data_IF_756133551047
#
_entry.id   IF_756133551047
#
_cell.length_a   1.000
_cell.length_b   1.000
_cell.length_c   1.000
_cell.angle_alpha   90.00
_cell.angle_beta   90.00
_cell.angle_gamma   90.00
#
_symmetry.space_group_name_H-M   'P 1'
#
loop_
_entity.id
_entity.type
_entity.pdbx_description
1 polymer ?
#
# COMPACT_ATOMS: atom_id res chain seq x y z
N UNK A 1 -0.89 2.21 -94.16
CA UNK A 1 0.36 2.49 -94.64
C UNK A 1 1.04 1.94 -93.47
N UNK A 2 1.61 0.56 -93.32
CA UNK A 2 2.69 0.07 -92.87
C UNK A 2 2.93 -0.53 -91.65
N UNK A 3 2.27 -1.00 -90.92
CA UNK A 3 3.36 -2.38 -90.88
C UNK A 3 4.11 -2.35 -88.91
N UNK A 4 3.98 -3.12 -88.10
CA UNK A 4 4.62 -4.34 -87.71
C UNK A 4 5.94 -3.72 -86.85
N UNK A 5 6.50 -3.85 -85.35
CA UNK A 5 6.35 -5.65 -84.79
C UNK A 5 6.11 -5.29 -83.24
N UNK A 6 5.70 -6.05 -82.55
CA UNK A 6 5.82 -6.95 -81.29
C UNK A 6 7.07 -6.72 -80.69
N UNK A 7 7.39 -7.24 -79.58
CA UNK A 7 7.13 -7.69 -78.32
C UNK A 7 8.12 -7.30 -77.44
N UNK A 8 7.05 -7.42 -75.85
CA UNK A 8 7.30 -8.60 -74.77
C UNK A 8 6.08 -8.32 -73.50
N UNK A 9 5.86 -9.68 -73.09
CA UNK A 9 5.51 -9.69 -71.56
C UNK A 9 5.72 -9.42 -70.38
N UNK A 10 4.81 -9.12 -69.68
CA UNK A 10 5.00 -9.86 -68.38
C UNK A 10 3.75 -9.29 -67.08
N UNK A 11 2.72 -10.10 -66.59
CA UNK A 11 2.11 -10.14 -65.82
C UNK A 11 2.39 -9.38 -64.38
N UNK A 12 2.00 -8.88 -63.99
CA UNK A 12 1.49 -9.05 -62.08
C UNK A 12 0.37 -8.90 -61.47
N UNK A 13 -0.52 -9.87 -61.04
CA UNK A 13 -1.43 -9.92 -60.98
C UNK A 13 -1.53 -9.08 -59.19
N UNK A 14 -2.87 -8.47 -58.83
CA UNK A 14 -3.48 -8.22 -57.58
C UNK A 14 -3.42 -9.07 -56.76
N UNK A 15 -2.72 -9.02 -55.34
CA UNK A 15 -3.26 -9.80 -54.17
C UNK A 15 -2.33 -9.07 -52.64
N UNK A 16 -2.66 -9.07 -51.64
CA UNK A 16 -2.45 -8.38 -50.48
C UNK A 16 -1.02 -8.20 -49.43
N UNK A 17 -1.31 -7.57 -48.98
CA UNK A 17 -0.07 -7.81 -47.67
C UNK A 17 -0.20 -6.55 -46.59
N UNK A 18 -0.96 -6.97 -45.38
CA UNK A 18 -0.80 -7.67 -44.20
C UNK A 18 -0.09 -6.75 -43.15
N UNK A 19 -0.95 -6.70 -42.07
CA UNK A 19 -0.84 -5.67 -41.05
C UNK A 19 0.37 -6.67 -39.99
N UNK A 20 1.57 -5.70 -39.57
CA UNK A 20 2.47 -6.52 -38.74
C UNK A 20 1.84 -6.56 -37.33
N UNK A 21 2.08 -6.79 -36.22
CA UNK A 21 1.66 -7.02 -34.96
C UNK A 21 2.43 -6.55 -34.23
N UNK A 22 2.00 -6.35 -32.69
CA UNK A 22 2.16 -5.16 -32.07
C UNK A 22 3.10 -5.97 -30.69
N UNK A 23 4.26 -7.03 -30.95
CA UNK A 23 4.47 -7.45 -30.47
C UNK A 23 6.15 -7.15 -30.04
N UNK A 24 6.57 -5.93 -30.34
CA UNK A 24 8.60 -6.04 -30.06
C UNK A 24 8.49 -4.77 -29.34
N UNK A 25 7.07 -3.73 -28.71
CA UNK A 25 7.18 -2.90 -28.03
C UNK A 25 7.07 -3.10 -26.84
N UNK A 26 7.09 -4.48 -26.08
CA UNK A 26 6.68 -5.06 -24.93
C UNK A 26 8.18 -5.23 -23.83
N UNK A 27 9.39 -5.70 -24.82
CA UNK A 27 10.59 -6.31 -24.57
C UNK A 27 11.51 -4.86 -23.95
N UNK A 28 11.26 -3.60 -24.28
CA UNK A 28 11.94 -2.22 -24.12
C UNK A 28 11.97 -1.66 -22.61
N UNK A 29 10.85 -2.09 -22.25
CA UNK A 29 10.44 -1.28 -21.00
C UNK A 29 10.03 -2.11 -19.76
N UNK A 30 10.88 -3.24 -19.85
CA UNK A 30 10.65 -3.97 -18.41
C UNK A 30 12.14 -4.00 -17.96
N UNK A 31 13.08 -3.15 -18.61
CA UNK A 31 14.24 -3.16 -17.97
C UNK A 31 14.76 -1.89 -17.02
N UNK A 32 14.12 -0.48 -17.27
CA UNK A 32 14.17 0.26 -16.82
C UNK A 32 13.68 0.62 -15.55
N UNK A 33 12.79 0.16 -14.68
CA UNK A 33 12.71 0.55 -13.53
C UNK A 33 13.16 -0.64 -11.98
N UNK A 34 14.15 -1.22 -12.67
CA UNK A 34 15.01 -2.02 -11.30
C UNK A 34 15.89 -0.97 -10.56
N UNK A 35 15.94 0.48 -10.71
CA UNK A 35 16.91 0.84 -9.55
C UNK A 35 16.35 2.22 -9.45
N UNK A 36 15.52 2.46 -8.34
CA UNK A 36 15.81 3.43 -7.48
C UNK A 36 15.33 3.53 -6.30
N UNK A 37 16.39 3.33 -5.05
CA UNK A 37 16.41 3.90 -3.84
C UNK A 37 14.82 3.21 -2.86
N UNK A 38 14.99 2.00 -2.23
CA UNK A 38 14.83 1.95 -0.68
C UNK A 38 15.79 1.47 0.25
N UNK A 39 17.19 2.52 0.45
CA UNK A 39 18.05 1.97 0.59
C UNK A 39 18.96 3.14 2.19
N UNK A 40 18.12 4.22 2.16
CA UNK A 40 18.61 5.47 3.38
C UNK A 40 18.04 5.36 4.71
N UNK A 41 17.97 4.32 5.32
CA UNK A 41 18.25 4.24 6.79
C UNK A 41 17.87 2.73 6.77
N UNK A 42 19.31 2.92 7.56
CA UNK A 42 20.19 1.43 8.34
C UNK A 42 21.06 1.52 8.17
N UNK A 43 22.27 1.97 9.22
CA UNK A 43 23.50 0.89 9.42
C UNK A 43 24.90 2.19 8.89
N UNK A 44 25.30 2.61 10.44
CA UNK A 44 26.13 3.10 10.60
C UNK A 44 27.67 2.11 10.93
N UNK A 45 28.97 2.56 10.51
CA UNK A 45 30.09 1.13 10.44
C UNK A 45 30.25 0.28 11.65
N UNK A 46 30.17 -0.94 11.68
CA UNK A 46 30.62 -1.63 12.41
C UNK A 46 32.51 -1.98 12.97
N UNK A 47 32.50 -1.88 14.39
CA UNK A 47 33.70 -2.22 14.77
C UNK A 47 33.73 -3.89 15.63
N UNK A 48 35.14 -4.61 15.28
CA UNK A 48 34.94 -6.38 15.22
C UNK A 48 34.73 -6.58 16.80
N UNK A 49 34.51 -7.99 17.04
CA UNK A 49 33.90 -8.14 18.41
C UNK A 49 34.81 -9.20 19.26
N UNK A 50 34.79 -9.42 20.62
CA UNK A 50 35.36 -10.06 21.37
C UNK A 50 33.94 -10.88 22.01
N UNK A 51 33.34 -12.27 22.03
CA UNK A 51 32.94 -13.15 22.62
C UNK A 51 33.18 -13.41 23.88
N UNK A 52 32.43 -13.68 25.44
CA UNK A 52 32.11 -14.82 26.19
C UNK A 52 31.14 -14.62 26.61
N UNK A 53 30.80 -15.85 26.65
CA UNK A 53 29.35 -16.62 27.50
C UNK A 53 29.20 -16.11 28.27
N UNK A 54 28.35 -16.67 29.46
CA UNK A 54 27.06 -17.27 29.44
C UNK A 54 25.81 -16.26 30.59
N UNK A 55 24.95 -16.63 30.18
CA UNK A 55 23.37 -16.62 31.52
C UNK A 55 22.41 -15.97 31.17
N UNK A 56 21.24 -16.26 30.97
CA UNK A 56 19.64 -15.70 30.82
C UNK A 56 19.69 -14.94 32.04
N UNK A 57 19.22 -13.57 32.17
CA UNK A 57 17.45 -13.20 32.65
C UNK A 57 17.49 -12.18 33.08
N UNK A 58 16.38 -11.48 32.28
CA UNK A 58 15.48 -10.18 32.92
C UNK A 58 16.43 -8.93 32.33
N UNK A 59 15.69 -8.44 31.18
CA UNK A 59 16.37 -6.90 30.67
C UNK A 59 15.05 -6.16 30.98
N UNK A 60 15.53 -5.51 32.40
CA UNK A 60 14.36 -4.52 33.29
C UNK A 60 15.27 -3.57 33.25
N UNK A 61 15.17 -2.11 31.78
CA UNK A 61 15.61 -0.96 31.72
C UNK A 61 15.91 -0.12 32.92
N UNK A 62 16.89 0.06 33.18
CA UNK A 62 17.28 0.64 34.83
C UNK A 62 16.69 2.14 34.85
N UNK A 63 16.05 2.86 35.75
CA UNK A 63 16.13 3.99 35.63
C UNK A 63 15.53 4.38 37.55
N UNK A 64 16.16 3.08 38.54
CA UNK A 64 15.51 3.31 39.56
C UNK A 64 16.84 3.62 40.75
N UNK A 65 18.14 3.80 39.88
CA UNK A 65 19.39 4.03 41.08
C UNK A 65 20.03 5.16 41.19
N UNK A 66 19.17 6.12 40.39
CA UNK A 66 20.53 7.27 40.58
C UNK A 66 19.13 8.55 41.18
N UNK A 67 18.81 8.22 41.73
CA UNK A 67 17.69 9.08 42.87
C UNK A 67 17.77 9.28 44.19
N UNK A 68 18.75 8.57 44.97
CA UNK A 68 19.11 8.65 46.36
C UNK A 68 20.23 9.47 46.79
N UNK A 69 20.88 10.19 46.15
CA UNK A 69 22.17 11.07 46.28
C UNK A 69 21.77 12.26 46.50
N UNK A 70 21.12 12.83 46.06
CA UNK A 70 20.75 14.67 45.90
C UNK A 70 19.87 15.18 47.15
N UNK A 71 19.59 14.95 48.00
CA UNK A 71 18.81 15.26 49.24
C UNK A 71 19.63 15.69 50.19
N UNK A 72 20.25 16.64 50.35
CA UNK A 72 20.98 18.25 50.98
C UNK A 72 22.08 18.90 50.31
N UNK A 73 21.57 19.91 49.85
CA UNK A 73 22.15 20.95 50.05
C UNK A 73 21.69 22.35 49.14
N UNK A 74 20.85 22.83 48.77
CA UNK A 74 20.29 24.43 48.48
C UNK A 74 18.86 24.45 48.73
N UNK A 75 18.94 25.65 50.28
CA UNK A 75 18.12 26.21 50.20
C UNK A 75 18.16 27.72 50.06
N UNK A 76 17.88 27.52 48.52
CA UNK A 76 17.52 29.47 47.88
C UNK A 76 16.29 29.80 46.86
N UNK A 77 15.99 30.00 47.04
CA UNK A 77 14.58 30.91 46.36
C UNK A 77 14.39 30.75 44.63
N UNK A 78 13.78 29.86 44.15
CA UNK A 78 12.81 29.53 43.14
C UNK A 78 11.73 29.84 43.62
N UNK A 79 11.10 31.12 43.43
CA UNK A 79 9.99 31.73 42.88
C UNK A 79 9.52 31.59 41.44
N UNK A 80 9.33 29.80 41.47
CA UNK A 80 8.65 29.74 39.97
C UNK A 80 7.15 30.49 39.93
N UNK A 81 7.91 31.66 39.08
CA UNK A 81 5.96 32.70 38.84
C UNK A 81 5.43 31.45 38.06
N UNK A 82 4.09 31.21 38.90
CA UNK A 82 3.26 30.35 37.97
C UNK A 82 2.81 30.82 36.82
N UNK A 83 3.46 30.45 35.43
CA UNK A 83 3.18 30.61 34.19
C UNK A 83 1.43 30.27 34.02
N UNK A 84 0.63 31.13 34.45
CA UNK A 84 -0.33 31.79 34.19
C UNK A 84 -1.35 31.17 33.21
N UNK A 85 -1.10 29.92 32.42
CA UNK A 85 -2.12 29.49 31.28
C UNK A 85 -3.14 30.17 30.69
N UNK A 86 -3.43 31.21 30.01
CA UNK A 86 -4.75 31.99 29.88
C UNK A 86 -5.40 30.90 29.34
N UNK A 87 -6.41 31.28 29.89
CA UNK A 87 -7.74 30.39 29.88
C UNK A 87 -9.08 31.29 28.99
N UNK A 88 -8.76 30.93 27.48
CA UNK A 88 -9.25 31.44 26.73
C UNK A 88 -10.27 30.55 26.10
N UNK A 89 -11.34 31.19 26.64
CA UNK A 89 -13.19 30.81 26.54
C UNK A 89 -13.23 31.36 24.83
N UNK A 90 -13.64 30.39 24.40
CA UNK A 90 -14.49 30.68 22.77
C UNK A 90 -15.79 30.00 22.88
N UNK A 91 -16.46 30.83 21.76
CA UNK A 91 -18.16 30.68 21.99
C UNK A 91 -18.17 29.99 20.45
N UNK A 92 -18.94 28.61 21.08
CA UNK A 92 -18.79 27.60 19.59
C UNK A 92 -19.55 28.68 18.14
N UNK A 93 -19.16 28.64 17.18
CA UNK A 93 -19.76 29.44 15.88
C UNK A 93 -21.09 28.48 15.28
N UNK A 94 -20.97 27.02 15.60
CA UNK A 94 -21.63 25.95 15.05
C UNK A 94 -21.86 25.12 16.29
N UNK A 95 -23.54 24.72 16.36
CA UNK A 95 -24.04 23.97 17.23
C UNK A 95 -24.23 22.73 16.83
N UNK A 96 -23.30 21.71 17.03
CA UNK A 96 -23.60 20.05 16.28
C UNK A 96 -24.67 19.94 17.47
N UNK A 97 -26.27 20.37 17.78
CA UNK A 97 -27.55 19.68 18.58
C UNK A 97 -27.52 18.30 18.02
N UNK A 98 -27.93 17.51 16.89
CA UNK A 98 -27.81 16.34 16.59
C UNK A 98 -27.29 15.34 16.80
N UNK A 99 -27.13 14.03 17.44
CA UNK A 99 -26.08 13.09 17.08
C UNK A 99 -26.63 12.28 16.41
N UNK A 100 -25.50 12.24 15.23
CA UNK A 100 -25.47 11.55 13.96
C UNK A 100 -25.30 10.60 14.33
N UNK A 101 -26.44 9.10 13.73
CA UNK A 101 -25.68 7.82 13.78
C UNK A 101 -24.88 7.79 12.63
N UNK A 102 -23.76 6.87 12.57
CA UNK A 102 -22.52 7.09 11.54
C UNK A 102 -22.65 5.76 11.46
N UNK A 103 -23.01 5.14 10.22
CA UNK A 103 -23.09 3.71 9.74
C UNK A 103 -21.53 3.90 9.08
N UNK A 104 -20.86 2.55 8.92
CA UNK A 104 -19.81 2.45 8.44
C UNK A 104 -19.69 2.04 6.94
N UNK A 105 -20.94 1.38 6.75
CA UNK A 105 -21.79 0.18 5.66
C UNK A 105 -20.48 -0.91 5.38
N UNK A 106 -19.75 -1.44 6.23
CA UNK A 106 -19.44 -2.74 6.31
C UNK A 106 -20.41 -3.65 7.41
N UNK A 107 -21.47 -3.75 7.41
CA UNK A 107 -22.62 -4.45 8.36
C UNK A 107 -22.77 -5.51 7.71
N UNK A 108 -22.80 -5.45 6.41
CA UNK A 108 -23.81 -6.42 5.71
C UNK A 108 -22.34 -7.59 5.22
N UNK A 109 -21.20 -7.31 5.72
CA UNK A 109 -19.37 -8.15 5.55
C UNK A 109 -19.15 -8.65 6.59
N UNK A 110 -18.63 -9.87 6.37
CA UNK A 110 -17.58 -10.36 7.23
C UNK A 110 -15.88 -10.51 7.10
N UNK A 111 -15.32 -9.91 8.19
CA UNK A 111 -13.47 -10.43 7.67
C UNK A 111 -13.52 -11.46 7.73
N UNK A 112 -12.70 -11.55 6.57
CA UNK A 112 -12.38 -12.63 6.08
C UNK A 112 -10.75 -12.48 6.98
N UNK A 113 -9.82 -11.81 6.62
CA UNK A 113 -8.14 -11.26 6.36
C UNK A 113 -8.67 -9.90 7.56
N UNK A 114 -7.75 -9.48 8.63
CA UNK A 114 -7.40 -8.52 9.38
C UNK A 114 -6.07 -8.51 9.38
N UNK A 115 -4.90 -7.08 9.34
CA UNK A 115 -3.42 -7.14 9.68
C UNK A 115 -3.33 -5.69 9.57
N UNK A 116 -2.48 -5.18 10.44
CA UNK A 116 -1.64 -3.95 10.22
C UNK A 116 -0.32 -4.07 8.95
N UNK A 117 -1.29 -3.04 8.38
CA UNK A 117 0.23 -2.66 7.63
C UNK A 117 0.16 -1.03 6.98
N UNK A 118 1.47 -0.80 6.27
CA UNK A 118 1.15 0.37 5.99
C UNK A 118 1.35 0.43 3.99
N UNK A 119 0.15 1.18 3.46
CA UNK A 119 -0.08 1.01 2.23
C UNK A 119 0.49 2.39 1.34
N UNK A 120 1.30 1.94 0.42
CA UNK A 120 1.50 3.11 -0.51
C UNK A 120 1.13 2.94 -2.27
N UNK A 121 1.00 4.51 -2.54
CA UNK A 121 0.41 4.42 -3.92
C UNK A 121 1.54 5.32 -4.91
N UNK A 122 1.48 4.56 -6.16
CA UNK A 122 2.83 4.69 -6.82
C UNK A 122 2.21 6.24 -7.74
N UNK A 123 3.43 7.21 -7.63
CA UNK A 123 2.89 8.21 -8.08
C UNK A 123 3.66 8.36 -9.93
N UNK A 124 3.13 8.32 -10.56
CA UNK A 124 3.23 8.41 -12.01
C UNK A 124 3.68 9.48 -12.78
N UNK A 125 3.41 10.71 -12.31
CA UNK A 125 4.50 11.56 -12.51
C UNK A 125 5.73 11.87 -11.55
N UNK A 126 5.49 11.69 -10.87
CA UNK A 126 7.19 12.17 -10.36
C UNK A 126 7.41 10.60 -9.96
N UNK A 127 7.40 9.61 -10.23
CA UNK A 127 7.89 8.25 -10.26
C UNK A 127 8.19 7.47 -9.18
N UNK A 128 7.32 8.16 -7.62
CA UNK A 128 8.05 7.53 -6.61
C UNK A 128 7.00 7.09 -6.03
N UNK A 129 7.15 6.20 -5.06
CA UNK A 129 6.19 5.81 -3.87
C UNK A 129 5.84 6.59 -3.07
N UNK A 130 4.59 7.07 -2.19
CA UNK A 130 4.46 7.70 -1.37
C UNK A 130 2.96 7.22 -0.59
N UNK A 131 3.25 7.62 0.57
CA UNK A 131 2.90 6.97 1.56
C UNK A 131 1.18 7.07 1.41
N UNK A 132 0.59 6.03 1.08
CA UNK A 132 -0.93 6.54 1.30
C UNK A 132 -1.74 6.40 2.37
N UNK A 133 -1.10 5.26 3.56
CA UNK A 133 -1.93 5.47 4.79
C UNK A 133 -1.25 4.19 5.81
N UNK A 134 -0.99 4.18 7.10
CA UNK A 134 -1.17 3.03 7.85
C UNK A 134 -2.20 3.15 8.78
N UNK A 135 -2.45 1.74 8.76
CA UNK A 135 -3.66 1.23 9.38
C UNK A 135 -4.19 -0.39 9.21
N UNK A 136 -5.25 -1.05 9.61
CA UNK A 136 -5.51 -2.52 9.61
C UNK A 136 -6.26 -2.18 8.02
N UNK A 137 -5.63 -3.01 6.99
CA UNK A 137 -5.93 -3.75 6.04
C UNK A 137 -7.10 -5.23 5.87
N UNK A 138 -8.21 -4.78 5.27
CA UNK A 138 -9.14 -6.09 5.89
C UNK A 138 -9.72 -6.44 4.33
N UNK A 139 -9.53 -7.66 4.23
CA UNK A 139 -10.24 -8.22 3.51
C UNK A 139 -11.81 -8.67 3.81
N UNK A 140 -12.61 -8.01 3.50
CA UNK A 140 -14.49 -8.12 3.33
C UNK A 140 -15.42 -8.71 2.62
N UNK A 141 -15.77 -9.52 3.14
CA UNK A 141 -16.80 -10.54 2.19
C UNK A 141 -18.29 -10.36 2.32
N UNK A 142 -19.15 -9.94 1.31
CA UNK A 142 -20.20 -9.78 1.14
C UNK A 142 -20.87 -10.79 1.64
N UNK A 143 -22.28 -10.62 3.07
CA UNK A 143 -22.74 -11.94 3.12
C UNK A 143 -23.88 -12.82 2.02
N UNK A 144 -24.63 -11.50 1.25
CA UNK A 144 -25.69 -11.94 0.01
C UNK A 144 -24.51 -12.58 -1.11
N UNK A 145 -23.74 -11.71 -1.97
CA UNK A 145 -23.28 -11.82 -2.93
C UNK A 145 -21.77 -12.44 -3.21
N UNK A 146 -21.08 -12.81 -2.00
CA UNK A 146 -20.38 -13.69 -1.55
C UNK A 146 -18.90 -12.72 -1.97
N UNK A 147 -18.99 -11.75 -2.68
CA UNK A 147 -17.94 -11.19 -3.24
C UNK A 147 -17.05 -10.26 -2.50
N UNK A 148 -16.05 -10.27 -2.35
CA UNK A 148 -14.86 -9.76 -1.09
C UNK A 148 -14.08 -8.75 -1.89
N UNK A 149 -13.81 -7.75 -1.14
CA UNK A 149 -13.44 -6.67 -1.11
C UNK A 149 -12.09 -6.35 -0.03
N UNK A 150 -10.92 -5.19 -0.62
CA UNK A 150 -9.96 -4.65 0.13
C UNK A 150 -10.49 -3.94 0.95
N UNK A 151 -10.39 -3.17 2.06
CA UNK A 151 -10.72 -2.33 3.11
C UNK A 151 -9.58 -1.99 3.76
N UNK A 152 -8.96 -0.47 3.65
CA UNK A 152 -7.61 -0.21 4.63
C UNK A 152 -8.34 1.39 5.13
N UNK A 153 -8.10 1.62 6.37
CA UNK A 153 -8.27 2.58 7.16
C UNK A 153 -7.27 3.38 7.57
N UNK A 154 -6.99 4.56 7.94
CA UNK A 154 -5.85 5.39 8.10
C UNK A 154 -6.00 5.20 9.78
N UNK A 155 -4.99 5.03 10.50
CA UNK A 155 -5.02 5.26 12.12
C UNK A 155 -5.53 7.24 12.29
N UNK A 156 -6.21 6.90 13.24
CA UNK A 156 -6.42 8.10 13.79
C UNK A 156 -8.09 9.12 13.49
N UNK A 157 -7.23 8.88 12.01
CA UNK A 157 -8.64 9.95 11.34
C UNK A 157 -9.94 9.13 10.73
N UNK A 158 -9.72 7.79 10.70
CA UNK A 158 -10.38 6.82 10.04
C UNK A 158 -11.03 6.59 8.76
N UNK A 159 -10.39 7.76 8.35
CA UNK A 159 -10.33 7.82 6.41
C UNK A 159 -9.54 6.85 5.61
N UNK A 160 -10.56 6.47 5.05
CA UNK A 160 -10.04 5.12 4.13
C UNK A 160 -9.12 5.55 2.98
N UNK A 161 -8.23 4.73 2.79
CA UNK A 161 -7.04 4.78 1.91
C UNK A 161 -7.06 3.81 1.23
N UNK A 162 -7.79 2.71 0.64
CA UNK A 162 -7.79 1.51 0.05
C UNK A 162 -9.18 0.96 -0.12
N UNK A 163 -10.02 0.86 -1.19
CA UNK A 163 -10.72 0.35 -1.43
C UNK A 163 -11.67 -0.19 -2.80
N UNK A 164 -11.30 -1.40 -3.03
CA UNK A 164 -11.50 -1.99 -4.24
C UNK A 164 -12.01 -3.36 -4.08
N UNK A 165 -12.84 -3.74 -4.97
CA UNK A 165 -12.84 -5.65 -4.92
C UNK A 165 -11.24 -5.99 -5.17
N UNK A 166 -11.30 -6.99 -4.83
CA UNK A 166 -10.42 -8.16 -5.28
C UNK A 166 -10.48 -8.87 -6.24
N UNK A 167 -10.05 -8.44 -7.60
CA UNK A 167 -10.78 -8.90 -9.24
C UNK A 167 -9.71 -10.19 -10.00
N UNK A 168 -9.74 -10.60 -9.99
CA UNK A 168 -9.39 -12.16 -10.95
C UNK A 168 -7.80 -11.68 -11.50
N UNK A 169 -8.08 -10.54 -12.51
CA UNK A 169 -7.15 -10.07 -13.26
C UNK A 169 -5.64 -9.21 -12.34
N UNK A 170 -5.81 -8.96 -11.13
CA UNK A 170 -5.19 -8.40 -10.33
C UNK A 170 -3.64 -9.38 -9.73
N UNK A 171 -2.65 -9.31 -9.90
CA UNK A 171 -1.45 -9.89 -9.61
C UNK A 171 -0.40 -9.40 -8.60
N UNK A 172 -0.58 -9.78 -7.74
CA UNK A 172 0.70 -9.15 -6.25
C UNK A 172 2.15 -9.74 -6.91
N UNK A 173 3.11 -8.46 -7.38
CA UNK A 173 4.51 -9.06 -7.28
C UNK A 173 5.08 -8.66 -6.25
N UNK A 174 6.00 -9.33 -5.80
CA UNK A 174 6.98 -9.02 -4.85
C UNK A 174 7.78 -7.82 -5.25
N UNK A 175 7.65 -6.96 -4.46
CA UNK A 175 8.51 -5.51 -4.15
C UNK A 175 10.21 -5.81 -4.70
N UNK A 176 10.58 -4.71 -5.31
CA UNK A 176 12.31 -5.35 -5.15
C UNK A 176 13.19 -4.60 -4.05
N UNK A 177 13.41 -5.65 -3.36
CA UNK A 177 14.43 -5.21 -1.88
C UNK A 177 13.78 -5.20 -0.78
N UNK A 178 12.58 -5.71 -0.64
CA UNK A 178 11.85 -6.41 0.25
C UNK A 178 10.74 -7.55 0.03
N UNK A 179 11.10 -8.62 1.16
CA UNK A 179 10.25 -9.95 1.27
C UNK A 179 9.11 -9.47 2.11
N UNK A 180 8.53 -8.44 2.73
CA UNK A 180 8.05 -8.52 3.51
C UNK A 180 7.05 -7.07 2.84
N UNK A 181 6.92 -7.06 1.86
CA UNK A 181 5.54 -5.88 0.80
C UNK A 181 5.59 -6.88 -0.22
N UNK A 182 4.37 -6.87 -0.90
CA UNK A 182 3.36 -6.64 -2.25
C UNK A 182 2.82 -5.59 -3.22
N UNK A 183 2.98 -5.67 -4.71
CA UNK A 183 2.66 -4.24 -5.21
C UNK A 183 1.43 -5.05 -6.30
N UNK A 184 0.37 -4.47 -6.71
CA UNK A 184 -0.66 -4.63 -7.69
C UNK A 184 -1.18 -3.29 -8.14
N UNK A 185 -1.76 -3.57 -9.51
CA UNK A 185 -2.73 -2.77 -9.92
C UNK A 185 -4.04 -3.00 -9.75
N UNK A 186 -5.17 -1.82 -8.91
CA UNK A 186 -6.55 -1.14 -8.76
C UNK A 186 -7.18 -0.95 -10.02
N UNK A 187 -7.78 -1.28 -10.57
CA UNK A 187 -7.94 -0.69 -11.62
C UNK A 187 -9.41 0.39 -11.03
N UNK A 188 -10.08 0.57 -10.34
CA UNK A 188 -11.03 0.89 -9.96
C UNK A 188 -11.12 1.24 -8.24
N UNK A 189 -10.19 1.93 -7.35
CA UNK A 189 -10.51 2.13 -6.21
C UNK A 189 -10.97 3.62 -6.07
N UNK A 190 -11.86 3.67 -4.84
CA UNK A 190 -13.23 4.46 -4.77
C UNK A 190 -12.58 5.17 -3.41
N UNK A 191 -11.19 4.90 -3.02
CA UNK A 191 -11.17 5.70 -1.60
C UNK A 191 -11.04 7.51 -1.55
N UNK A 192 -11.01 7.77 -2.31
CA UNK A 192 -10.91 8.94 -2.69
C UNK A 192 -12.49 10.24 -3.01
N UNK A 193 -13.35 9.07 -3.46
CA UNK A 193 -14.65 9.24 -4.31
C UNK A 193 -14.80 8.44 -5.74
N UNK A 194 -15.03 8.95 -6.33
CA UNK A 194 -14.89 8.55 -7.91
C UNK A 194 -13.65 6.92 -8.28
N UNK A 195 -13.65 6.34 -8.90
CA UNK A 195 -12.86 5.27 -9.29
C UNK A 195 -11.37 5.43 -9.59
N UNK A 196 -10.90 5.39 -9.07
CA UNK A 196 -9.21 5.62 -10.02
C UNK A 196 -8.40 3.95 -9.82
N UNK A 197 -7.44 4.39 -10.74
CA UNK A 197 -6.72 3.39 -11.59
C UNK A 197 -5.35 3.87 -10.62
N UNK A 198 -4.97 2.35 -9.96
CA UNK A 198 -3.81 3.16 -8.73
C UNK A 198 -3.30 2.07 -8.49
N UNK A 199 -2.00 2.15 -9.37
CA UNK A 199 -0.32 0.66 -8.82
C UNK A 199 -0.39 0.91 -7.10
N UNK A 200 -0.56 -0.09 -6.24
CA UNK A 200 -1.27 0.28 -4.61
C UNK A 200 0.25 -0.50 -4.31
N UNK A 201 1.31 -0.48 -3.40
CA UNK A 201 2.59 -1.59 -2.63
C UNK A 201 1.46 -1.14 -1.22
N UNK A 202 2.13 -2.50 -0.82
CA UNK A 202 1.72 -2.68 0.92
C UNK A 202 3.19 -3.33 1.40
N UNK A 203 3.50 -3.06 2.74
CA UNK A 203 3.80 -3.47 3.83
C UNK A 203 3.91 -3.79 5.01
N UNK A 204 4.27 -5.17 5.49
CA UNK A 204 3.91 -5.93 6.50
C UNK A 204 5.07 -5.16 7.19
N UNK A 205 4.18 -5.89 8.59
CA UNK A 205 5.95 -5.99 9.45
C UNK A 205 6.85 -6.91 9.14
N UNK A 206 6.85 -8.41 9.41
CA UNK A 206 7.71 -9.64 8.76
C UNK A 206 6.93 -9.90 7.36
N UNK A 207 8.03 -11.12 6.95
CA UNK A 207 7.69 -11.82 5.63
C UNK A 207 6.41 -12.65 5.99
N UNK A 208 6.47 -13.31 6.86
CA UNK A 208 5.20 -14.22 7.22
C UNK A 208 3.86 -13.27 7.46
N UNK A 209 3.77 -12.42 7.81
CA UNK A 209 2.59 -11.16 7.60
C UNK A 209 2.49 -10.84 6.40
N UNK A 210 3.44 -10.65 5.77
CA UNK A 210 3.40 -10.56 4.23
C UNK A 210 2.84 -11.75 3.35
N UNK A 211 3.17 -12.90 3.81
CA UNK A 211 2.73 -14.39 2.85
C UNK A 211 1.13 -14.67 3.37
N UNK A 212 0.89 -14.70 4.78
CA UNK A 212 -0.28 -14.69 5.28
C UNK A 212 -1.14 -13.73 4.21
N UNK A 213 -0.81 -12.34 4.23
CA UNK A 213 -1.82 -11.66 3.05
C UNK A 213 -2.24 -11.91 1.59
N UNK A 214 -1.08 -12.77 1.09
CA UNK A 214 -0.75 -13.09 -0.23
C UNK A 214 -2.16 -14.44 -0.12
N UNK A 215 -1.73 -15.17 0.79
CA UNK A 215 -2.89 -16.56 0.98
C UNK A 215 -3.83 -15.71 0.85
N UNK A 216 -4.11 -15.22 1.93
CA UNK A 216 -5.44 -14.52 2.01
C UNK A 216 -6.12 -13.71 0.70
N UNK A 217 -5.62 -13.16 0.16
CA UNK A 217 -5.44 -12.64 -1.10
C UNK A 217 -5.68 -13.20 -2.47
N UNK A 218 -4.99 -13.95 -2.81
CA UNK A 218 -5.02 -15.31 -3.42
C UNK A 218 -6.48 -15.82 -3.34
N UNK A 219 -6.49 -16.72 -2.44
CA UNK A 219 -7.84 -16.93 -1.50
C UNK A 219 -8.88 -16.66 -2.24
N UNK A 220 -8.84 -14.68 -1.97
CA UNK A 220 -10.15 -14.43 -1.92
C UNK A 220 -10.23 -13.91 -3.84
N UNK A 221 -9.53 -13.91 -4.33
CA UNK A 221 -9.37 -13.86 -5.65
C UNK A 221 -10.00 -15.12 -6.58
N UNK A 222 -10.03 -16.02 -5.80
CA UNK A 222 -10.12 -17.38 -7.09
C UNK A 222 -11.44 -17.63 -6.46
N UNK A 223 -11.53 -17.19 -5.19
CA UNK A 223 -13.26 -17.06 -4.87
C UNK A 223 -14.31 -16.41 -5.57
N UNK A 224 -13.95 -15.14 -6.07
CA UNK A 224 -14.55 -13.82 -6.69
C UNK A 224 -14.32 -14.36 -8.22
N UNK A 225 -13.32 -14.94 -9.16
CA UNK A 225 -13.66 -15.52 -9.92
C UNK A 225 -14.49 -15.75 -10.71
N UNK A 226 -14.73 -16.98 -10.02
CA UNK A 226 -16.76 -17.64 -9.89
C UNK A 226 -17.60 -17.00 -9.59
N UNK A 227 -17.72 -16.00 -8.94
CA UNK A 227 -18.19 -14.71 -8.89
C UNK A 227 -18.71 -14.10 -10.18
N UNK A 228 -17.46 -12.89 -10.12
CA UNK A 228 -17.67 -12.20 -11.82
C UNK A 228 -17.79 -12.95 -12.89
N UNK A 229 -17.30 -14.21 -13.38
CA UNK A 229 -17.58 -15.10 -14.41
C UNK A 229 -19.28 -15.19 -14.43
N UNK A 230 -20.22 -15.38 -13.43
CA UNK A 230 -21.40 -15.54 -13.32
C UNK A 230 -22.57 -14.24 -13.40
N UNK A 231 -21.56 -13.31 -13.62
CA UNK A 231 -22.45 -11.69 -13.65
C UNK A 231 -22.68 -11.65 -14.75
N UNK A 232 -22.04 -12.70 -16.21
CA UNK A 232 -22.18 -12.20 -17.67
C UNK A 232 -23.57 -12.92 -18.28
#
# INVERSE_FOLDING_TARGET
>A
MADAEQKVDSTTETKPEESKTVTEKASETASAVAGNVFGMFGGGPKKEAKKDDDDAENDRSGSAKAQKDKENADKDDDEKADEEEADVHFEPVVHLTEKVDTKTNEEAEEQTFKMRAKLFKFDRESREWKERGTGDVRLLKHKENSKTRLVMRRDKTLKVCANHYVVPDMKLSPNVGSDRSWVWNAAADVSEGEPEASTLAIRFANAENANLFKEAFIKAQQENEVLFSKTE
#
